data_IF_962655819366
#
_entry.id   IF_962655819366
#
_cell.length_a   1.000
_cell.length_b   1.000
_cell.length_c   1.000
_cell.angle_alpha   90.00
_cell.angle_beta   90.00
_cell.angle_gamma   90.00
#
_symmetry.space_group_name_H-M   'P 1'
#
loop_
_entity.id
_entity.type
_entity.pdbx_description
1 polymer ?
#
# COMPACT_ATOMS: atom_id res chain seq x y z
N UNK A 1 16.36 1.92 17.64
CA UNK A 1 14.84 2.60 17.79
C UNK A 1 13.97 1.80 18.20
N UNK A 2 13.47 2.02 19.36
CA UNK A 2 12.14 1.12 19.72
C UNK A 2 11.01 0.98 19.28
N UNK A 3 11.08 1.27 17.33
CA UNK A 3 10.44 1.40 16.58
C UNK A 3 9.26 -0.44 16.28
N UNK A 4 7.61 -0.30 16.05
CA UNK A 4 7.04 -1.22 16.25
C UNK A 4 7.01 -1.65 14.94
N UNK A 5 8.31 -2.01 14.43
CA UNK A 5 8.10 -2.35 12.41
C UNK A 5 6.86 -3.35 12.14
N UNK A 6 5.86 -3.85 12.70
CA UNK A 6 4.77 -4.73 12.49
C UNK A 6 3.36 -3.29 12.06
N UNK A 7 3.83 -1.94 12.61
CA UNK A 7 2.70 -0.83 12.69
C UNK A 7 3.45 0.16 11.88
N UNK A 8 4.71 -0.24 11.12
CA UNK A 8 5.33 1.00 9.88
C UNK A 8 4.94 -0.05 9.13
N UNK A 9 4.04 0.60 7.90
CA UNK A 9 2.89 -0.35 6.79
C UNK A 9 3.98 0.03 5.92
N UNK A 10 4.36 1.75 5.29
CA UNK A 10 5.34 1.80 4.32
C UNK A 10 6.33 2.88 4.69
N UNK A 11 7.50 3.47 3.62
CA UNK A 11 8.17 5.06 3.82
C UNK A 11 8.53 4.85 2.10
N UNK A 12 8.11 6.02 1.87
CA UNK A 12 8.65 6.97 0.37
C UNK A 12 9.04 8.24 1.03
N UNK A 13 9.60 8.80 -0.42
CA UNK A 13 10.08 9.81 -0.06
C UNK A 13 9.37 10.82 -1.62
N UNK A 14 8.46 11.57 -1.35
CA UNK A 14 7.35 12.04 -2.50
C UNK A 14 8.19 13.55 -3.01
N UNK A 15 9.06 13.95 -2.14
CA UNK A 15 10.02 15.04 -1.76
C UNK A 15 11.16 15.55 -1.57
N UNK A 16 12.40 16.58 -2.11
CA UNK A 16 13.64 16.21 -1.33
C UNK A 16 13.34 16.54 -0.17
N UNK A 17 14.19 16.35 0.62
CA UNK A 17 13.91 16.11 2.51
C UNK A 17 12.70 16.03 3.02
N UNK A 18 11.80 15.13 2.61
CA UNK A 18 10.61 14.68 2.88
C UNK A 18 10.43 13.29 2.80
N UNK A 19 9.93 12.78 3.95
CA UNK A 19 10.09 10.90 4.04
C UNK A 19 8.32 11.30 4.63
N UNK A 20 7.68 10.21 3.65
CA UNK A 20 5.95 9.60 3.83
C UNK A 20 6.24 8.30 4.69
N UNK A 21 5.72 8.52 5.36
CA UNK A 21 5.15 7.42 6.09
C UNK A 21 3.90 6.84 6.60
N UNK A 22 3.66 5.45 6.00
CA UNK A 22 2.40 4.84 6.53
C UNK A 22 2.64 4.45 7.42
N UNK A 23 1.15 4.21 8.72
CA UNK A 23 1.58 3.74 10.08
C UNK A 23 0.11 2.97 10.16
N UNK A 24 -0.19 2.35 11.32
CA UNK A 24 -1.25 2.53 11.65
C UNK A 24 -1.54 3.42 12.24
N UNK A 25 -2.95 3.66 12.35
CA UNK A 25 -3.66 4.69 13.09
C UNK A 25 -3.80 4.52 14.63
N UNK A 26 -3.97 3.32 15.34
CA UNK A 26 -3.55 3.67 16.72
C UNK A 26 -2.19 3.35 17.53
N UNK A 27 -1.22 3.72 16.34
CA UNK A 27 -0.01 3.80 16.35
C UNK A 27 0.28 5.18 16.14
N UNK A 28 -0.25 5.81 15.96
CA UNK A 28 0.59 7.43 14.71
C UNK A 28 0.55 8.06 16.13
N UNK A 29 -0.49 8.31 17.33
CA UNK A 29 0.59 9.21 18.12
C UNK A 29 1.32 9.12 18.95
N UNK A 30 1.67 7.50 19.32
CA UNK A 30 3.00 7.33 19.86
C UNK A 30 4.19 7.08 19.02
N UNK A 31 3.77 6.99 18.02
CA UNK A 31 5.55 7.42 16.56
C UNK A 31 5.45 8.82 17.00
N UNK A 32 4.41 9.49 16.53
CA UNK A 32 4.50 11.27 16.64
C UNK A 32 5.43 11.11 17.82
N UNK A 33 4.71 11.43 18.94
CA UNK A 33 5.90 11.39 20.03
C UNK A 33 7.44 10.80 20.20
N UNK A 34 7.29 9.99 20.07
CA UNK A 34 8.84 9.16 19.54
C UNK A 34 9.52 10.27 18.70
N UNK A 35 9.08 10.67 17.21
CA UNK A 35 9.70 11.27 16.84
C UNK A 35 9.78 12.99 17.31
N UNK A 36 9.03 13.63 18.17
CA UNK A 36 8.76 14.62 18.76
C UNK A 36 10.45 14.50 19.63
N UNK A 37 9.97 13.60 20.53
CA UNK A 37 11.62 13.03 21.62
C UNK A 37 12.80 12.76 20.60
N UNK A 38 12.33 13.33 19.45
CA UNK A 38 14.24 12.87 18.70
C UNK A 38 14.36 13.94 17.76
N UNK A 39 13.51 15.34 18.34
CA UNK A 39 13.87 16.55 17.35
C UNK A 39 13.28 16.20 16.00
N UNK A 40 12.39 15.66 15.47
CA UNK A 40 12.18 15.10 14.33
C UNK A 40 11.16 16.54 13.86
N UNK A 41 11.37 17.11 12.51
CA UNK A 41 10.39 18.51 12.36
C UNK A 41 9.33 17.50 11.69
N UNK A 42 8.05 17.58 11.75
CA UNK A 42 6.83 17.54 11.02
C UNK A 42 6.74 18.43 10.19
N UNK A 43 6.19 17.80 8.37
CA UNK A 43 5.60 19.18 7.53
C UNK A 43 4.22 19.32 7.17
N UNK A 44 3.62 20.58 8.41
CA UNK A 44 2.20 20.53 8.08
C UNK A 44 1.71 20.72 7.32
N UNK A 45 2.15 21.29 5.94
CA UNK A 45 1.39 22.21 4.79
C UNK A 45 1.86 21.04 3.62
N UNK A 46 2.21 19.85 3.49
CA UNK A 46 2.75 19.07 2.47
C UNK A 46 1.25 18.51 2.01
N UNK A 47 0.67 18.81 0.80
CA UNK A 47 -0.13 18.28 0.34
C UNK A 47 0.18 17.08 -1.18
N UNK A 48 0.22 15.85 -1.25
CA UNK A 48 1.15 14.81 -1.68
C UNK A 48 -0.19 14.92 -3.02
N UNK A 49 -1.14 15.88 -3.24
CA UNK A 49 -1.69 15.88 -4.65
C UNK A 49 -1.58 17.35 -5.03
N UNK A 50 -0.96 18.10 -4.64
CA UNK A 50 -0.46 19.51 -5.04
C UNK A 50 0.26 19.78 -6.10
N UNK A 51 0.12 19.94 -7.10
CA UNK A 51 0.78 19.87 -8.49
C UNK A 51 2.15 20.94 -7.90
N UNK A 52 1.99 21.74 -6.88
CA UNK A 52 3.44 22.90 -6.50
C UNK A 52 4.81 21.94 -6.11
N UNK A 53 3.77 20.74 -5.43
CA UNK A 53 5.05 19.77 -4.99
C UNK A 53 5.85 19.26 -6.13
N UNK A 54 5.74 19.18 -7.09
CA UNK A 54 6.52 18.30 -8.66
C UNK A 54 7.66 19.60 -8.57
N UNK A 55 8.69 19.25 -8.44
CA UNK A 55 9.71 20.36 -8.39
C UNK A 55 10.64 19.79 -9.69
N UNK A 56 10.42 18.95 -10.56
CA UNK A 56 10.88 18.20 -12.23
C UNK A 56 10.97 19.52 -12.51
N UNK A 57 12.40 19.68 -13.35
CA UNK A 57 12.19 20.91 -14.50
C UNK A 57 11.22 20.70 -15.81
N UNK A 58 11.24 18.83 -15.84
CA UNK A 58 10.17 18.72 -16.97
C UNK A 58 8.62 19.08 -16.95
N UNK A 59 8.27 19.66 -15.62
CA UNK A 59 6.85 20.19 -15.45
C UNK A 59 7.20 21.85 -15.24
N UNK A 60 8.11 22.18 -15.34
CA UNK A 60 8.45 23.78 -15.25
C UNK A 60 7.04 24.78 -16.62
N UNK A 61 6.83 23.60 -17.52
CA UNK A 61 6.19 24.30 -18.38
C UNK A 61 4.88 24.36 -18.84
N UNK A 62 5.02 23.06 -18.29
CA UNK A 62 3.13 22.88 -18.14
C UNK A 62 2.00 23.57 -17.13
N UNK A 63 0.93 23.15 -17.38
CA UNK A 63 -0.51 24.74 -17.07
C UNK A 63 0.09 24.01 -15.51
N UNK A 64 -0.75 24.71 -14.68
CA UNK A 64 -0.93 24.56 -13.15
C UNK A 64 -1.92 23.10 -12.81
N UNK A 65 -2.98 23.56 -14.07
CA UNK A 65 -3.57 21.83 -14.04
C UNK A 65 -3.20 20.63 -14.14
N UNK A 66 -2.54 20.87 -15.60
CA UNK A 66 -2.19 19.25 -15.99
C UNK A 66 -1.05 18.97 -15.08
N UNK A 67 0.26 19.78 -14.05
CA UNK A 67 0.51 19.71 -12.80
C UNK A 67 0.03 18.87 -11.71
N UNK A 68 -1.34 19.56 -11.27
CA UNK A 68 -2.19 19.07 -10.22
C UNK A 68 -2.28 17.20 -10.44
N UNK A 69 -2.72 17.30 -12.24
CA UNK A 69 -3.13 16.00 -12.82
C UNK A 69 -2.16 15.01 -12.76
N UNK A 70 -0.74 15.79 -13.00
CA UNK A 70 -0.08 14.79 -13.09
C UNK A 70 0.55 14.45 -11.25
N UNK A 71 0.28 15.36 -10.46
CA UNK A 71 0.69 15.26 -9.04
C UNK A 71 -0.32 14.18 -8.30
N UNK A 72 -1.63 13.88 -8.76
CA UNK A 72 -2.31 13.24 -8.76
C UNK A 72 -2.42 11.30 -8.90
N UNK A 73 -1.83 11.49 -10.22
CA UNK A 73 -1.19 10.18 -11.25
C UNK A 73 -0.27 9.19 -10.32
N UNK A 74 0.83 10.64 -9.67
CA UNK A 74 2.24 10.53 -9.17
C UNK A 74 1.55 9.30 -7.46
N UNK A 75 0.73 10.22 -6.82
CA UNK A 75 0.20 10.03 -6.09
C UNK A 75 -0.65 8.67 -5.90
N UNK A 76 -1.28 8.45 -6.79
CA UNK A 76 -2.33 6.90 -6.53
C UNK A 76 -1.11 5.69 -6.59
N UNK A 77 -0.23 6.21 -8.10
CA UNK A 77 0.98 5.12 -8.05
C UNK A 77 1.76 4.71 -6.58
N UNK A 78 2.27 6.07 -5.78
CA UNK A 78 2.74 5.55 -4.60
C UNK A 78 2.22 5.09 -4.05
N UNK A 79 0.28 5.35 -4.13
CA UNK A 79 -0.06 4.73 -3.02
C UNK A 79 -0.38 3.33 -2.98
N UNK A 80 -0.74 2.49 -4.35
CA UNK A 80 -0.28 1.51 -5.14
C UNK A 80 0.51 0.92 -4.84
N UNK A 81 1.86 1.34 -4.88
CA UNK A 81 3.19 0.77 -4.59
C UNK A 81 3.26 0.33 -3.06
N UNK A 82 2.61 1.05 -1.96
CA UNK A 82 2.63 0.97 -0.74
C UNK A 82 1.71 0.08 -0.24
N UNK A 83 0.67 -0.35 -1.25
CA UNK A 83 -0.04 -1.45 -1.21
C UNK A 83 0.68 -3.21 -1.51
N UNK A 84 1.01 -2.68 -2.78
CA UNK A 84 2.11 -4.13 -2.93
C UNK A 84 2.84 -4.55 -1.65
N UNK A 85 3.88 -3.38 -1.45
CA UNK A 85 4.67 -3.82 -0.43
C UNK A 85 4.08 -4.15 1.02
N UNK A 86 3.48 -3.67 0.98
CA UNK A 86 2.34 -3.89 2.50
C UNK A 86 2.18 -5.59 3.13
N UNK A 87 2.14 -5.96 4.17
CA UNK A 87 1.95 -7.33 4.35
C UNK A 87 0.98 -8.10 4.13
N UNK A 88 0.60 -9.38 3.49
CA UNK A 88 -0.33 -9.68 3.22
C UNK A 88 -1.85 -9.77 3.75
N UNK A 89 -1.64 -10.00 5.12
CA UNK A 89 -2.62 -9.94 6.50
C UNK A 89 -3.43 -8.33 6.61
N UNK A 90 -2.58 -7.35 6.39
CA UNK A 90 -3.60 -6.62 6.21
C UNK A 90 -3.53 -5.25 5.17
N UNK A 91 -3.04 -6.24 3.61
CA UNK A 91 -2.72 -5.61 2.77
C UNK A 91 -4.08 -5.10 2.01
N UNK A 92 -5.06 -6.44 1.80
CA UNK A 92 -6.67 -5.77 1.63
C UNK A 92 -7.31 -4.78 2.28
N UNK A 93 -6.99 -5.00 3.56
CA UNK A 93 -7.52 -3.68 4.93
C UNK A 93 -6.79 -2.02 4.25
N UNK A 94 -6.27 -2.14 4.00
CA UNK A 94 -5.16 -1.19 3.76
C UNK A 94 -5.55 -0.50 2.01
N UNK A 95 -5.83 -1.28 1.38
CA UNK A 95 -6.24 -0.99 -0.11
C UNK A 95 -7.70 -0.52 0.44
N UNK A 96 -8.64 -1.63 1.07
CA UNK A 96 -10.16 -0.78 0.93
C UNK A 96 -10.28 0.38 1.40
N UNK A 97 -9.32 0.48 2.76
CA UNK A 97 -9.79 2.09 3.23
C UNK A 97 -9.64 3.13 2.30
N UNK A 98 -8.16 3.21 1.35
CA UNK A 98 -7.59 4.06 0.27
C UNK A 98 -8.62 3.91 -0.70
N UNK A 99 -9.35 2.79 -1.23
CA UNK A 99 -10.17 3.01 -1.76
C UNK A 99 -11.92 4.20 -1.70
N UNK A 100 -12.10 3.72 0.04
CA UNK A 100 -13.29 4.64 0.82
C UNK A 100 -12.79 6.53 0.44
N UNK A 101 -11.59 6.22 0.66
CA UNK A 101 -11.06 7.64 0.23
C UNK A 101 -10.84 8.16 -1.27
N UNK A 102 -11.69 7.25 -1.81
CA UNK A 102 -11.45 7.83 -3.32
C UNK A 102 -9.80 8.18 -3.61
N UNK A 103 -8.57 7.49 -3.02
CA UNK A 103 -7.21 7.44 -3.62
C UNK A 103 -6.84 6.34 -4.20
N UNK A 104 -7.54 5.53 -4.96
CA UNK A 104 -7.33 4.55 -5.71
C UNK A 104 -8.65 3.60 -5.86
N UNK A 105 -8.54 3.44 -7.38
CA UNK A 105 -9.46 2.72 -8.53
C UNK A 105 -9.98 1.02 -8.09
N UNK A 106 -11.11 1.20 -8.17
CA UNK A 106 -11.72 -0.20 -7.66
C UNK A 106 -11.18 -1.25 -8.88
N UNK A 107 -11.01 -1.14 -9.48
CA UNK A 107 -9.93 -1.66 -10.66
C UNK A 107 -8.90 -2.01 -10.13
N UNK A 108 -8.21 -1.22 -9.28
CA UNK A 108 -6.70 -1.84 -8.63
C UNK A 108 -6.88 -2.90 -7.66
N UNK A 109 -7.86 -2.85 -7.19
CA UNK A 109 -8.68 -3.94 -5.59
C UNK A 109 -9.29 -5.12 -6.58
N UNK A 110 -9.49 -4.93 -7.60
CA UNK A 110 -9.92 -6.68 -8.24
C UNK A 110 -8.73 -6.96 -8.74
N UNK A 111 -7.46 -6.14 -9.45
CA UNK A 111 -6.55 -6.93 -9.50
C UNK A 111 -5.98 -7.37 -8.60
N UNK A 112 -5.85 -7.04 -7.20
CA UNK A 112 -5.29 -7.65 -5.98
C UNK A 112 -5.84 -8.46 -5.72
N UNK A 113 -7.03 -8.84 -5.81
CA UNK A 113 -8.06 -10.00 -5.25
C UNK A 113 -7.77 -11.22 -6.22
N UNK A 114 -7.66 -10.62 -7.75
CA UNK A 114 -7.13 -11.87 -8.50
C UNK A 114 -5.96 -12.43 -8.54
N UNK A 115 -5.00 -11.61 -8.17
CA UNK A 115 -3.94 -12.54 -7.51
C UNK A 115 -3.90 -13.17 -6.62
N UNK A 116 -4.89 -12.73 -5.37
CA UNK A 116 -4.67 -13.66 -4.10
C UNK A 116 -5.09 -14.80 -4.67
N UNK A 117 -6.69 -15.18 -5.56
CA UNK A 117 -7.61 -16.35 -5.74
C UNK A 117 -6.63 -16.99 -6.86
N UNK A 118 -5.92 -16.32 -7.77
CA UNK A 118 -4.73 -17.15 -8.63
C UNK A 118 -4.02 -18.34 -7.35
N UNK A 119 -3.28 -17.33 -6.49
CA UNK A 119 -2.49 -18.26 -5.72
C UNK A 119 -2.86 -19.04 -5.34
N UNK A 120 -3.97 -18.99 -4.53
CA UNK A 120 -4.61 -19.55 -3.51
C UNK A 120 -4.89 -21.21 -4.76
N UNK A 121 -5.20 -21.11 -6.04
CA UNK A 121 -5.77 -22.17 -6.84
C UNK A 121 -4.66 -23.20 -7.24
N UNK A 122 -3.36 -22.77 -6.92
CA UNK A 122 -1.93 -23.23 -7.42
C UNK A 122 -1.94 -23.88 -6.23
N UNK A 123 -2.02 -23.38 -4.57
CA UNK A 123 -1.97 -23.97 -3.30
C UNK A 123 -2.40 -25.31 -2.89
N UNK A 124 -3.63 -25.28 -3.49
CA UNK A 124 -4.74 -26.57 -3.48
C UNK A 124 -4.57 -27.74 -4.14
N UNK A 125 -3.93 -27.87 -5.39
CA UNK A 125 -3.59 -28.51 -5.98
C UNK A 125 -1.97 -29.60 -6.04
N UNK A 126 -2.03 -30.61 -6.02
CA UNK A 126 -0.62 -31.88 -5.93
C UNK A 126 -0.50 -32.14 -4.41
N UNK A 127 -1.40 -32.90 -3.84
CA UNK A 127 -0.56 -34.11 -3.04
C UNK A 127 -2.05 -34.89 -2.18
N UNK A 128 -2.99 -34.29 -2.23
CA UNK A 128 -4.19 -35.37 -1.32
C UNK A 128 -5.27 -35.98 -2.18
N UNK A 129 -5.19 -35.93 -3.80
CA UNK A 129 -6.30 -36.86 -4.20
C UNK A 129 -6.22 -38.01 -4.38
N UNK A 130 -5.24 -38.56 -4.14
CA UNK A 130 -4.60 -39.94 -5.24
C UNK A 130 -4.78 -40.85 -3.78
N UNK A 131 -5.16 -40.33 -2.57
CA UNK A 131 -5.14 -41.56 -1.87
C UNK A 131 -6.58 -42.06 -1.33
N UNK A 132 -7.67 -41.89 -2.16
CA UNK A 132 -8.89 -42.35 -1.39
C UNK A 132 -9.55 -43.24 -2.63
N UNK A 133 -8.86 -43.96 -3.34
CA UNK A 133 -9.64 -44.71 -4.56
C UNK A 133 -9.60 -46.30 -4.05
N UNK A 134 -8.38 -46.59 -3.05
CA UNK A 134 -7.93 -47.87 -3.15
C UNK A 134 -9.10 -48.81 -1.94
N UNK A 135 -10.04 -48.29 -1.45
CA UNK A 135 -10.51 -48.71 -0.29
C UNK A 135 -11.92 -49.48 -0.50
N UNK A 136 -12.51 -49.60 -1.47
CA UNK A 136 -13.36 -49.72 -1.74
C UNK A 136 -13.93 -51.35 -2.83
N UNK A 137 -13.08 -52.21 -2.43
CA UNK A 137 -13.28 -53.43 -3.30
C UNK A 137 -12.95 -54.51 -2.31
N UNK A 138 -13.68 -54.71 -1.37
CA UNK A 138 -14.14 -56.37 -0.95
C UNK A 138 -15.03 -55.55 -0.08
N UNK A 139 -16.54 -56.08 -0.23
CA UNK A 139 -17.59 -56.43 1.23
C UNK A 139 -18.66 -56.52 -0.19
N UNK A 140 -19.18 -57.57 -1.29
CA UNK A 140 -20.39 -58.66 -1.49
C UNK A 140 -19.88 -60.02 -2.38
#
# INVERSE_FOLDING_TARGET
>A
MGVNNARLLDIHYPDRNIAALLLHNDYAADFQKLLESKRVHFVNNFDPWDGSILKDPQYLEITSQNRSLKAAELQQQRLQRAINHVREPIKYTVAYYFHRQQWISKEFIDQINTSRYGQLADDFDIDDMDAISDNYSHNF
#
